data_IF_332608465787
#
_entry.id   IF_332608465787
#
_cell.length_a   1.000
_cell.length_b   1.000
_cell.length_c   1.000
_cell.angle_alpha   90.00
_cell.angle_beta   90.00
_cell.angle_gamma   90.00
#
_symmetry.space_group_name_H-M   'P 1'
#
loop_
_entity.id
_entity.type
_entity.pdbx_description
1 polymer ?
#
# COMPACT_ATOMS: atom_id res chain seq x y z
N UNK A 1 19.35 -9.36 27.80
CA UNK A 1 20.71 -8.93 26.81
C UNK A 1 19.20 -7.70 26.18
N UNK A 2 18.92 -6.71 26.28
CA UNK A 2 18.69 -5.90 25.74
C UNK A 2 18.41 -5.89 23.82
N UNK A 3 17.59 -6.61 23.31
CA UNK A 3 17.61 -6.17 21.79
C UNK A 3 17.89 -5.03 21.49
N UNK A 4 19.12 -4.74 21.10
CA UNK A 4 19.45 -3.19 20.42
C UNK A 4 18.46 -3.27 19.28
N UNK A 5 17.68 -2.38 18.75
CA UNK A 5 16.64 -2.01 18.30
C UNK A 5 17.23 -2.01 16.59
N UNK A 6 17.39 -1.96 15.77
CA UNK A 6 18.01 -1.88 14.97
C UNK A 6 17.77 -0.53 14.27
N UNK A 7 18.68 0.04 13.47
CA UNK A 7 18.08 1.41 13.03
C UNK A 7 17.33 1.52 12.55
N UNK A 8 15.83 1.86 12.25
CA UNK A 8 14.85 2.83 11.44
C UNK A 8 15.64 3.26 9.51
N UNK A 9 15.27 2.31 8.92
CA UNK A 9 15.61 2.94 7.69
C UNK A 9 14.36 3.16 6.59
N UNK A 10 14.39 4.26 5.46
CA UNK A 10 13.52 4.13 4.84
C UNK A 10 13.74 3.91 3.45
N UNK A 11 13.62 3.21 2.25
CA UNK A 11 13.40 3.24 0.92
C UNK A 11 12.56 3.28 0.09
N UNK A 12 12.18 4.32 -0.54
CA UNK A 12 11.22 4.83 -1.82
C UNK A 12 11.63 4.04 -2.79
N UNK A 13 10.54 3.66 -3.72
CA UNK A 13 10.56 3.00 -5.13
C UNK A 13 10.27 4.42 -5.60
N UNK A 14 10.03 4.45 -7.58
CA UNK A 14 9.46 5.30 -7.92
C UNK A 14 8.07 5.60 -8.05
N UNK A 15 6.98 4.73 -7.63
CA UNK A 15 5.59 4.93 -7.71
C UNK A 15 5.24 6.45 -7.34
N UNK A 16 5.47 6.40 -5.99
CA UNK A 16 4.97 8.00 -5.44
C UNK A 16 6.13 9.01 -4.40
N UNK A 17 7.33 9.25 -4.96
CA UNK A 17 8.59 9.90 -4.73
C UNK A 17 7.69 10.83 -3.58
N UNK A 18 6.57 11.58 -4.10
CA UNK A 18 6.24 13.23 -3.22
C UNK A 18 5.84 12.33 -1.68
N UNK A 19 5.47 11.43 -1.89
CA UNK A 19 4.42 10.73 -0.46
C UNK A 19 5.57 10.22 0.39
N UNK A 20 6.32 8.74 -0.85
CA UNK A 20 7.71 9.09 0.22
C UNK A 20 8.60 10.03 1.02
N UNK A 21 9.00 11.24 0.29
CA UNK A 21 10.04 12.33 0.91
C UNK A 21 8.87 12.90 2.13
N UNK A 22 7.57 13.20 1.23
CA UNK A 22 6.82 13.57 2.52
C UNK A 22 6.56 12.73 4.19
N UNK A 23 6.35 11.35 4.18
CA UNK A 23 6.54 10.03 5.19
C UNK A 23 7.92 10.41 5.75
N UNK A 24 9.54 10.70 5.03
CA UNK A 24 10.60 10.53 5.29
C UNK A 24 10.54 11.61 6.67
N UNK A 25 10.36 13.66 5.93
CA UNK A 25 9.90 14.91 6.52
C UNK A 25 9.36 14.76 7.68
N UNK A 26 8.52 13.71 7.71
CA UNK A 26 6.99 13.45 9.16
C UNK A 26 7.96 13.07 10.49
N UNK A 27 8.63 11.99 10.00
CA UNK A 27 9.55 10.74 10.30
C UNK A 27 10.91 11.64 11.40
N UNK A 28 10.83 12.71 10.54
CA UNK A 28 12.73 13.43 10.65
C UNK A 28 13.58 12.79 10.26
N UNK A 29 13.58 11.41 9.56
CA UNK A 29 14.14 10.77 8.59
C UNK A 29 14.74 11.20 7.28
N UNK A 30 15.86 10.52 6.90
CA UNK A 30 16.32 10.46 5.27
C UNK A 30 15.61 9.46 4.85
N UNK A 31 15.32 9.14 3.11
CA UNK A 31 15.59 8.31 2.18
C UNK A 31 16.67 7.59 2.37
N UNK A 32 16.83 6.18 2.16
CA UNK A 32 18.42 5.72 1.83
C UNK A 32 18.38 5.92 0.61
N UNK A 33 19.79 5.98 0.26
CA UNK A 33 20.05 6.22 -0.94
C UNK A 33 20.02 4.99 -1.75
N UNK A 34 19.22 5.04 -3.13
CA UNK A 34 19.37 3.61 -3.97
C UNK A 34 18.88 4.68 -5.22
N UNK A 35 19.58 3.67 -5.99
CA UNK A 35 18.96 3.42 -7.51
C UNK A 35 18.81 2.90 -8.31
N UNK A 36 17.07 3.22 -8.32
CA UNK A 36 16.30 2.33 -9.16
C UNK A 36 15.96 3.06 -10.51
N UNK A 37 16.56 2.48 -11.90
CA UNK A 37 16.29 2.44 -13.13
C UNK A 37 15.43 1.41 -14.13
N UNK A 38 15.69 1.42 -15.03
CA UNK A 38 15.80 0.88 -15.72
C UNK A 38 16.82 0.37 -16.86
N UNK A 39 17.05 -0.57 -17.71
CA UNK A 39 17.57 -1.13 -18.55
C UNK A 39 16.83 -0.63 -19.81
N UNK A 40 18.02 -0.97 -20.69
CA UNK A 40 16.99 -0.37 -22.38
C UNK A 40 16.24 -1.56 -22.56
N UNK A 41 16.22 -2.63 -22.09
CA UNK A 41 15.06 -3.55 -22.83
C UNK A 41 13.76 -3.50 -21.37
N UNK A 42 14.22 -2.49 -20.33
CA UNK A 42 12.77 -2.64 -19.43
C UNK A 42 13.02 -3.02 -18.67
N UNK A 43 13.93 -3.96 -18.37
CA UNK A 43 13.99 -4.69 -16.99
C UNK A 43 14.53 -3.56 -15.79
N UNK A 44 14.08 -3.62 -14.34
CA UNK A 44 14.70 -3.20 -13.68
C UNK A 44 15.50 -3.65 -13.22
N UNK A 45 16.58 -2.23 -12.98
CA UNK A 45 17.60 -1.92 -12.36
C UNK A 45 17.85 -1.75 -10.53
N UNK A 46 17.87 -2.09 -9.07
CA UNK A 46 17.88 -1.71 -8.15
C UNK A 46 19.59 -1.86 -7.66
N UNK A 47 20.19 -0.88 -6.96
CA UNK A 47 21.14 -0.62 -6.01
C UNK A 47 21.03 0.46 -4.92
N UNK A 48 21.40 -0.85 -3.87
CA UNK A 48 21.08 -0.05 -2.82
C UNK A 48 22.69 0.62 -1.95
N UNK A 49 22.88 1.96 -2.21
CA UNK A 49 23.99 3.01 -2.30
C UNK A 49 24.42 3.16 -0.80
N UNK A 50 23.82 2.71 0.31
CA UNK A 50 24.08 3.13 1.92
C UNK A 50 24.17 1.60 2.49
N UNK A 51 24.77 0.95 4.17
CA UNK A 51 24.87 0.13 4.58
C UNK A 51 23.29 0.46 5.34
N UNK A 52 22.72 -0.38 4.77
CA UNK A 52 21.64 -1.30 5.56
C UNK A 52 21.23 -2.39 6.36
N UNK A 53 22.92 -3.32 6.79
CA UNK A 53 22.54 -4.50 7.16
C UNK A 53 22.23 -4.03 8.93
N UNK A 54 21.54 -4.86 9.04
CA UNK A 54 20.69 -4.76 10.27
C UNK A 54 20.09 -3.90 10.74
N UNK A 55 19.42 -3.39 9.53
CA UNK A 55 18.52 -2.19 9.70
C UNK A 55 17.35 -2.70 10.40
N UNK A 56 16.10 -1.76 10.37
CA UNK A 56 14.74 -2.02 10.14
C UNK A 56 14.25 -1.64 8.68
N UNK A 57 13.96 -2.06 7.81
CA UNK A 57 13.78 -1.66 6.48
C UNK A 57 12.34 -1.36 6.14
N UNK A 58 11.61 0.03 5.67
CA UNK A 58 10.70 0.14 5.14
C UNK A 58 10.80 0.67 3.70
N UNK A 59 10.08 -0.05 2.93
CA UNK A 59 9.99 0.15 1.28
C UNK A 59 8.75 0.77 1.27
N UNK A 60 8.94 1.76 0.70
CA UNK A 60 7.65 2.96 0.71
C UNK A 60 7.25 2.83 -1.08
N UNK A 61 6.70 1.84 -1.40
CA UNK A 61 6.27 1.69 -2.67
C UNK A 61 4.65 0.85 -3.28
N UNK A 62 3.98 1.68 -3.81
CA UNK A 62 2.66 1.61 -4.36
C UNK A 62 2.95 0.53 -5.56
N UNK A 63 1.98 -0.08 -5.81
CA UNK A 63 1.60 -0.81 -7.03
C UNK A 63 0.43 -0.43 -7.90
N UNK A 64 0.03 1.04 -7.93
CA UNK A 64 -0.65 1.65 -8.69
C UNK A 64 -0.13 1.43 -10.10
N UNK A 65 -0.87 2.36 -11.01
CA UNK A 65 0.09 2.06 -12.54
C UNK A 65 1.12 2.68 -12.35
N UNK A 66 2.22 2.29 -13.37
CA UNK A 66 2.00 1.18 -13.96
C UNK A 66 2.04 -0.32 -12.79
N UNK A 67 1.41 -1.14 -12.68
CA UNK A 67 1.07 -1.95 -11.54
C UNK A 67 2.24 -3.07 -11.61
N UNK A 68 2.29 -3.58 -12.97
CA UNK A 68 3.38 -4.41 -13.08
C UNK A 68 4.79 -4.04 -12.93
N UNK A 69 5.00 -2.73 -13.41
CA UNK A 69 6.41 -2.11 -13.15
C UNK A 69 6.83 -1.76 -11.58
N UNK A 70 5.28 -1.56 -10.94
CA UNK A 70 5.57 -0.91 -9.73
C UNK A 70 5.46 -2.29 -9.05
N UNK A 71 5.04 -3.15 -9.13
CA UNK A 71 5.10 -4.73 -8.00
C UNK A 71 6.47 -4.86 -8.77
N UNK A 72 7.14 -4.84 -9.73
CA UNK A 72 8.60 -5.59 -9.34
C UNK A 72 9.73 -5.19 -9.22
N UNK A 73 8.74 -3.37 -9.28
CA UNK A 73 10.45 -2.67 -8.47
C UNK A 73 10.07 -2.92 -6.99
N UNK A 74 9.24 -3.26 -6.70
CA UNK A 74 8.97 -3.75 -5.03
C UNK A 74 10.20 -5.42 -4.66
N UNK A 75 9.86 -6.05 -5.56
CA UNK A 75 9.71 -7.38 -5.25
C UNK A 75 11.54 -7.49 -5.39
N UNK A 76 12.45 -6.56 -6.18
CA UNK A 76 13.70 -6.84 -6.64
C UNK A 76 14.45 -5.43 -5.14
N UNK A 77 13.34 -4.52 -5.06
CA UNK A 77 13.98 -3.63 -3.70
C UNK A 77 13.74 -4.48 -2.59
N UNK A 78 12.93 -5.35 -2.44
CA UNK A 78 13.06 -6.18 -1.11
C UNK A 78 14.16 -7.24 -1.31
N UNK A 79 14.46 -7.70 -2.43
CA UNK A 79 15.46 -8.72 -2.58
C UNK A 79 16.97 -8.23 -2.38
N UNK A 80 17.33 -7.13 -2.71
CA UNK A 80 18.08 -6.57 -2.77
C UNK A 80 18.82 -5.95 -1.05
N UNK A 81 17.92 -5.70 -0.57
CA UNK A 81 17.68 -5.28 1.28
C UNK A 81 18.03 -6.67 1.70
N UNK A 82 17.15 -7.59 1.20
CA UNK A 82 17.46 -9.20 2.02
C UNK A 82 19.19 -9.44 2.09
N UNK A 83 19.34 -9.31 0.70
CA UNK A 83 20.67 -9.92 0.47
C UNK A 83 21.67 -9.13 1.24
N UNK A 84 21.35 -7.53 1.23
CA UNK A 84 22.28 -6.27 2.10
C UNK A 84 22.21 -6.70 3.51
N UNK A 85 21.47 -8.24 3.91
CA UNK A 85 21.49 -8.47 5.42
C UNK A 85 20.72 -7.82 6.31
N UNK A 86 19.60 -6.49 5.62
CA UNK A 86 18.44 -6.10 6.40
C UNK A 86 18.18 -7.24 7.49
N UNK A 87 18.14 -6.66 8.77
CA UNK A 87 17.04 -7.16 9.73
C UNK A 87 15.98 -7.66 9.81
N UNK A 88 14.90 -6.71 9.18
CA UNK A 88 13.65 -6.58 8.92
C UNK A 88 13.04 -5.96 7.47
N UNK A 89 12.28 -6.06 6.80
CA UNK A 89 11.66 -5.69 5.82
C UNK A 89 10.15 -5.06 5.97
N UNK A 90 9.52 -4.17 5.93
CA UNK A 90 8.22 -3.29 6.22
C UNK A 90 8.29 -3.58 4.71
N UNK A 91 7.19 -3.70 3.91
CA UNK A 91 6.75 -3.52 2.45
C UNK A 91 5.35 -2.58 2.81
N UNK A 92 5.79 -1.37 2.76
CA UNK A 92 4.85 -0.15 2.71
C UNK A 92 4.23 -0.02 1.48
N UNK A 93 3.32 -0.30 1.10
CA UNK A 93 2.32 -0.19 0.13
C UNK A 93 0.94 0.21 0.03
N UNK A 94 0.29 1.59 0.02
CA UNK A 94 -0.15 2.23 0.19
C UNK A 94 -1.46 1.77 -0.53
N UNK A 95 -1.32 1.54 -2.30
CA UNK A 95 -2.07 1.10 -3.04
C UNK A 95 -1.30 -0.33 -3.49
N UNK A 96 -2.27 -1.39 -2.83
CA UNK A 96 -2.44 -2.39 -3.03
C UNK A 96 -3.32 -2.59 -4.84
N UNK A 97 -2.30 -3.22 -5.34
CA UNK A 97 -2.50 -3.57 -7.10
C UNK A 97 -2.90 -5.13 -7.05
N UNK A 98 -4.36 -5.24 -7.93
CA UNK A 98 -4.29 -6.41 -7.97
C UNK A 98 -5.53 -6.97 -7.12
N UNK A 99 -5.90 -5.94 -5.93
CA UNK A 99 -6.47 -6.07 -4.95
C UNK A 99 -8.19 -6.58 -5.09
N UNK A 100 -8.51 -6.12 -6.88
CA UNK A 100 -10.21 -6.55 -7.23
C UNK A 100 -10.11 -7.86 -7.38
N UNK A 101 -9.14 -8.85 -7.66
CA UNK A 101 -9.31 -10.20 -8.07
C UNK A 101 -9.21 -10.75 -6.42
N UNK A 102 -10.06 -10.32 -5.62
CA UNK A 102 -9.81 -11.40 -4.55
C UNK A 102 -10.40 -12.41 -4.24
N UNK A 103 -11.07 -12.73 -5.51
CA UNK A 103 -12.22 -14.08 -5.20
C UNK A 103 -12.53 -14.71 -6.64
N UNK A 104 -12.93 -15.71 -7.40
CA UNK A 104 -13.21 -16.20 -8.49
C UNK A 104 -14.40 -15.83 -8.63
N UNK A 105 -14.72 -14.34 -10.05
CA UNK A 105 -15.50 -14.82 -10.33
C UNK A 105 -16.70 -15.37 -11.36
N UNK A 106 -15.67 -16.37 -11.99
CA UNK A 106 -16.20 -17.14 -13.01
C UNK A 106 -15.26 -18.42 -12.86
N UNK A 107 -15.36 -19.83 -13.62
CA UNK A 107 -14.37 -21.09 -13.56
C UNK A 107 -13.15 -20.66 -14.79
N UNK A 108 -12.34 -20.97 -14.02
CA UNK A 108 -10.60 -21.18 -14.81
C UNK A 108 -10.06 -19.60 -14.49
N UNK A 109 -10.78 -18.37 -13.47
CA UNK A 109 -9.88 -17.42 -13.61
C UNK A 109 -9.16 -17.53 -11.90
N UNK A 110 -8.07 -16.66 -12.03
CA UNK A 110 -6.95 -17.02 -10.72
C UNK A 110 -7.75 -15.51 -9.58
N UNK A 111 -7.43 -15.91 -8.77
CA UNK A 111 -7.12 -15.25 -7.64
C UNK A 111 -5.44 -14.03 -7.46
N UNK A 112 -5.74 -13.10 -8.42
CA UNK A 112 -4.64 -12.33 -8.62
C UNK A 112 -4.04 -12.11 -7.42
N UNK A 113 -4.77 -11.30 -6.55
CA UNK A 113 -4.30 -10.63 -5.12
C UNK A 113 -3.83 -11.65 -3.76
N UNK A 114 -3.88 -12.79 -3.78
CA UNK A 114 -3.29 -14.01 -3.21
C UNK A 114 -1.87 -14.32 -3.77
N UNK A 115 -1.65 -14.07 -5.39
CA UNK A 115 -0.86 -14.62 -6.15
C UNK A 115 0.40 -13.58 -5.95
N UNK A 116 -0.36 -11.66 -5.58
CA UNK A 116 0.74 -10.65 -5.40
C UNK A 116 1.03 -11.31 -3.68
N UNK A 117 0.32 -11.73 -2.60
CA UNK A 117 0.72 -11.43 -1.40
C UNK A 117 1.85 -12.52 -1.74
N UNK A 118 1.36 -13.70 -2.49
CA UNK A 118 2.97 -14.63 -2.20
C UNK A 118 3.76 -14.48 -2.89
N UNK A 119 4.16 -13.60 -3.80
CA UNK A 119 5.15 -12.74 -4.57
C UNK A 119 5.65 -12.08 -3.37
N UNK A 120 5.06 -11.03 -2.74
CA UNK A 120 5.88 -10.37 -1.82
C UNK A 120 6.10 -10.88 -0.78
N UNK A 121 5.68 -11.92 -0.17
CA UNK A 121 6.12 -12.65 0.97
C UNK A 121 7.12 -13.59 0.55
N UNK A 122 7.65 -14.11 -0.74
CA UNK A 122 8.68 -14.80 -1.24
C UNK A 122 9.90 -13.92 -1.43
N UNK A 123 9.50 -12.54 -1.79
CA UNK A 123 10.94 -11.78 -2.54
C UNK A 123 11.48 -11.31 -1.00
N UNK A 124 10.82 -11.71 0.31
CA UNK A 124 11.69 -11.66 1.38
C UNK A 124 10.86 -10.44 2.35
N UNK A 125 9.73 -9.66 2.40
CA UNK A 125 9.32 -9.02 3.68
C UNK A 125 8.80 -10.22 4.41
N UNK A 126 8.78 -9.19 5.36
CA UNK A 126 8.65 -9.44 6.63
C UNK A 126 7.08 -9.30 7.22
N UNK A 127 6.93 -8.04 6.70
CA UNK A 127 5.75 -7.32 6.76
C UNK A 127 4.75 -6.67 6.05
N UNK A 128 3.76 -6.49 5.71
CA UNK A 128 2.91 -5.71 5.31
C UNK A 128 2.14 -4.80 5.27
N UNK A 129 2.79 -3.68 5.17
CA UNK A 129 1.83 -2.10 5.32
C UNK A 129 0.95 -2.09 4.20
N UNK A 130 -0.47 -1.71 4.47
CA UNK A 130 -1.40 -1.58 3.43
C UNK A 130 -2.59 -0.18 3.68
N UNK A 131 -3.25 0.62 2.36
CA UNK A 131 -3.94 1.56 3.44
C UNK A 131 -5.06 1.18 2.27
N UNK A 132 -6.42 1.16 2.66
CA UNK A 132 -7.66 1.07 2.56
C UNK A 132 -7.86 -0.16 1.65
N UNK A 133 -7.13 -1.32 1.55
CA UNK A 133 -7.73 -2.30 1.19
C UNK A 133 -8.80 -2.68 0.33
N UNK A 134 -8.94 -3.32 -0.87
CA UNK A 134 -10.47 -3.39 -1.56
C UNK A 134 -11.11 -4.49 -1.17
N UNK A 135 -10.98 -5.17 -0.31
CA UNK A 135 -11.94 -6.02 0.42
C UNK A 135 -11.38 -6.37 1.88
N UNK A 136 -11.49 -6.52 3.37
CA UNK A 136 -10.95 -6.69 4.53
C UNK A 136 -10.03 -8.16 4.49
N UNK A 137 -10.94 -9.38 3.82
CA UNK A 137 -10.38 -10.37 3.97
C UNK A 137 -9.15 -10.84 3.34
N UNK A 138 -8.37 -9.83 2.12
CA UNK A 138 -6.97 -9.79 1.81
C UNK A 138 -6.35 -9.93 2.77
N UNK A 139 -6.07 -9.27 3.88
CA UNK A 139 -5.16 -9.57 4.79
C UNK A 139 -4.81 -11.11 5.35
N UNK A 140 -5.67 -11.66 5.47
CA UNK A 140 -5.28 -13.40 5.39
C UNK A 140 -4.96 -14.37 4.31
N UNK A 141 -4.79 -12.94 3.21
CA UNK A 141 -3.83 -14.19 1.93
C UNK A 141 -2.12 -13.88 2.21
N UNK A 142 -2.17 -13.14 3.21
CA UNK A 142 -0.61 -13.08 4.23
C UNK A 142 -0.44 -13.84 4.87
N UNK A 143 0.91 -14.83 4.67
CA UNK A 143 1.43 -15.51 5.55
C UNK A 143 1.97 -14.99 6.52
N UNK A 144 2.25 -13.60 6.56
CA UNK A 144 3.18 -12.28 7.41
C UNK A 144 1.98 -11.32 7.78
N UNK A 145 2.43 -10.28 9.21
CA UNK A 145 1.84 -10.14 9.77
C UNK A 145 1.57 -8.89 8.78
N UNK A 146 0.34 -8.13 8.67
CA UNK A 146 -0.51 -7.13 7.71
C UNK A 146 -1.46 -6.48 8.24
N UNK A 147 -0.99 -4.98 7.89
CA UNK A 147 -1.88 -4.14 8.66
C UNK A 147 -2.62 -3.11 7.68
N UNK A 148 -3.88 -3.17 7.96
CA UNK A 148 -4.28 -2.29 6.76
C UNK A 148 -4.72 -1.03 7.33
N UNK A 149 -4.32 -0.17 7.38
CA UNK A 149 -4.41 1.40 7.32
C UNK A 149 -5.98 1.90 6.82
N UNK A 150 -6.20 2.91 7.54
CA UNK A 150 -7.33 3.73 7.14
C UNK A 150 -7.25 5.25 6.78
N UNK A 151 -7.58 5.38 5.30
CA UNK A 151 -7.54 6.91 5.57
C UNK A 151 -8.61 7.96 5.90
N UNK A 152 -9.44 7.26 6.38
CA UNK A 152 -10.86 8.38 6.75
C UNK A 152 -10.42 8.60 7.87
N UNK A 153 -9.52 9.20 9.03
CA UNK A 153 -9.61 9.79 9.60
C UNK A 153 -9.11 10.89 9.25
N UNK A 154 -7.69 10.98 8.69
CA UNK A 154 -7.17 12.38 7.83
C UNK A 154 -8.28 12.86 6.64
N UNK A 155 -9.08 11.97 5.94
CA UNK A 155 -10.06 12.63 5.32
C UNK A 155 -11.40 13.13 6.24
N UNK A 156 -11.91 13.21 7.59
CA UNK A 156 -12.56 13.42 8.33
C UNK A 156 -12.05 15.01 8.64
N UNK A 157 -10.60 14.98 9.17
CA UNK A 157 -10.01 16.04 9.31
C UNK A 157 -10.16 16.91 8.06
N UNK A 158 -9.81 16.60 7.10
CA UNK A 158 -10.17 17.66 5.91
C UNK A 158 -11.22 18.35 5.42
N UNK A 159 -11.99 17.26 5.50
CA UNK A 159 -13.39 17.96 5.72
C UNK A 159 -14.42 18.69 6.36
N UNK A 160 -13.56 18.32 7.49
CA UNK A 160 -14.48 19.18 8.76
C UNK A 160 -13.31 20.86 8.83
N UNK A 161 -12.05 21.01 7.71
CA UNK A 161 -11.48 22.07 7.65
C UNK A 161 -11.56 22.91 6.89
N UNK A 162 -12.49 21.76 5.73
CA UNK A 162 -13.19 22.52 4.59
C UNK A 162 -14.17 22.77 4.38
N UNK A 163 -14.73 22.33 4.73
CA UNK A 163 -16.63 22.41 4.42
C UNK A 163 -17.36 22.72 5.64
N UNK A 164 -18.05 23.77 5.68
CA UNK A 164 -19.53 23.46 6.88
C UNK A 164 -20.49 22.53 6.52
N UNK A 165 -20.37 21.75 7.98
CA UNK A 165 -20.75 20.28 7.57
C UNK A 165 -22.39 20.74 7.62
N UNK A 166 -23.10 21.43 8.33
CA UNK A 166 -24.43 21.74 7.80
C UNK A 166 -25.07 21.09 7.14
N UNK A 167 -24.96 21.24 5.70
CA UNK A 167 -25.03 20.94 4.39
C UNK A 167 -24.13 20.01 3.62
N UNK A 168 -23.57 19.16 4.63
CA UNK A 168 -22.99 17.98 3.94
C UNK A 168 -23.94 16.50 3.77
N UNK A 169 -23.97 16.12 2.84
CA UNK A 169 -24.42 14.30 2.78
C UNK A 169 -23.46 13.98 1.93
N UNK A 170 -22.96 12.94 2.37
CA UNK A 170 -22.05 11.26 1.84
C UNK A 170 -23.15 10.58 1.01
N UNK A 171 -22.21 10.74 -0.37
CA UNK A 171 -22.89 9.69 -1.28
C UNK A 171 -21.77 8.30 -1.81
N UNK A 172 -22.50 7.65 -1.76
CA UNK A 172 -21.84 6.07 -1.89
C UNK A 172 -22.00 5.95 -3.52
N UNK A 173 -21.10 6.03 -4.46
CA UNK A 173 -21.15 5.71 -5.84
C UNK A 173 -21.83 4.63 -6.48
N UNK A 174 -21.53 3.57 -5.83
CA UNK A 174 -22.65 2.24 -6.20
C UNK A 174 -22.68 1.71 -4.11
N UNK A 175 -23.04 0.39 -4.84
CA UNK A 175 -23.59 -0.38 -3.49
C UNK A 175 -22.16 -1.20 -2.76
N UNK A 176 -20.99 -1.44 -2.97
CA UNK A 176 -20.00 -1.98 -2.68
C UNK A 176 -19.27 -0.98 -2.18
N UNK A 177 -19.51 0.33 -2.23
CA UNK A 177 -18.62 1.57 -1.10
C UNK A 177 -19.33 1.89 0.17
N UNK A 178 -20.67 1.30 0.09
CA UNK A 178 -21.43 1.56 1.20
C UNK A 178 -21.00 1.81 2.76
N UNK A 179 -20.19 0.52 2.69
CA UNK A 179 -19.47 0.33 4.17
C UNK A 179 -18.67 1.29 4.43
N UNK A 180 -18.07 1.79 3.55
CA UNK A 180 -17.43 3.01 3.76
C UNK A 180 -17.65 4.09 3.63
N UNK A 181 -18.49 4.26 3.03
CA UNK A 181 -19.12 5.91 2.77
C UNK A 181 -20.54 5.55 4.33
N UNK A 182 -20.78 4.64 5.34
CA UNK A 182 -21.49 5.01 6.02
C UNK A 182 -20.31 4.74 6.98
N UNK A 183 -19.26 4.18 7.26
CA UNK A 183 -18.33 5.09 8.23
C UNK A 183 -17.93 6.01 8.23
N UNK A 184 -17.79 6.87 6.82
CA UNK A 184 -17.05 8.63 7.00
C UNK A 184 -18.71 9.27 7.15
N UNK A 185 -19.82 8.78 7.01
CA UNK A 185 -21.25 9.96 7.12
C UNK A 185 -21.24 10.00 8.35
N UNK A 186 -21.41 8.36 9.43
CA UNK A 186 -20.86 8.62 11.23
C UNK A 186 -20.20 9.56 11.39
N UNK A 187 -18.84 9.48 10.92
CA UNK A 187 -18.12 10.25 11.62
C UNK A 187 -17.91 11.80 11.98
N UNK A 188 -18.81 12.18 10.34
CA UNK A 188 -18.79 13.76 10.26
C UNK A 188 -20.76 14.39 10.38
N UNK A 189 -20.90 13.41 11.15
CA UNK A 189 -22.32 13.75 11.45
C UNK A 189 -23.17 13.70 10.38
N UNK A 190 -23.36 13.05 9.05
CA UNK A 190 -23.85 13.48 7.74
C UNK A 190 -24.92 12.76 7.27
N UNK A 191 -26.09 13.23 6.50
CA UNK A 191 -26.56 11.73 5.68
C UNK A 191 -26.34 11.24 4.96
N UNK A 192 -26.47 9.98 4.78
CA UNK A 192 -26.00 9.01 3.30
C UNK A 192 -26.56 8.98 2.51
N UNK A 193 -26.73 8.89 1.28
CA UNK A 193 -27.40 8.32 0.43
C UNK A 193 -26.36 7.26 -0.77
N UNK A 194 -27.10 6.81 -1.64
CA UNK A 194 -26.46 5.67 -2.45
C UNK A 194 -27.06 5.89 -3.84
N UNK A 195 -25.98 5.21 -4.51
CA UNK A 195 -26.31 5.20 -5.98
C UNK A 195 -26.49 3.60 -6.29
N UNK A 196 -27.43 3.20 -6.42
CA UNK A 196 -27.44 1.80 -7.25
C UNK A 196 -27.27 1.49 -8.62
N UNK A 197 -25.59 1.39 -8.57
CA UNK A 197 -25.12 1.75 -10.08
C UNK A 197 -25.54 0.47 -10.90
N UNK A 198 -26.33 0.00 -11.96
CA UNK A 198 -26.42 -1.00 -12.66
C UNK A 198 -25.36 -1.14 -14.06
N UNK A 199 -24.75 -2.11 -14.54
CA UNK A 199 -24.24 -2.26 -15.37
C UNK A 199 -25.19 -3.12 -16.38
N UNK A 200 -25.32 -2.95 -17.66
CA UNK A 200 -25.22 -3.83 -18.55
C UNK A 200 -24.02 -4.88 -18.74
N UNK A 201 -24.46 -6.35 -18.48
CA UNK A 201 -23.24 -6.97 -19.21
C UNK A 201 -23.13 -6.62 -20.37
N UNK A 202 -21.85 -6.25 -20.96
CA UNK A 202 -21.22 -6.42 -22.12
C UNK A 202 -20.67 -7.50 -22.80
#
# INVERSE_FOLDING_TARGET
>A
MSAKNGAIKLVAGNSNPVLAEGIAAYLKLSLTKAVVRRFADMEIFVEIQENVRGADLFVIQSTSFPANDHLMELLIIIDALRRSSARRITAVVPYFGYARQDRKPGPRTPISAKLVANLITRAGADRVMTLDLHAGQIQGFFDIPTDNLYASPVMVRDIRERFKLDNVMVVSPDVGGVVRARGLAKRINAPLAIIDKRRERA
#
